data_IF_982296317464
#
_entry.id   IF_982296317464
#
_cell.length_a   1.000
_cell.length_b   1.000
_cell.length_c   1.000
_cell.angle_alpha   90.00
_cell.angle_beta   90.00
_cell.angle_gamma   90.00
#
_symmetry.space_group_name_H-M   'P 1'
#
loop_
_entity.id
_entity.type
_entity.pdbx_description
1 polymer ?
#
# COMPACT_ATOMS: atom_id res chain seq x y z
N UNK A 1 -18.38 -23.58 17.51
CA UNK A 1 -19.61 -22.79 18.05
C UNK A 1 -20.24 -22.46 16.98
N UNK A 2 -20.01 -21.29 16.28
CA UNK A 2 -20.45 -20.57 15.05
C UNK A 2 -20.83 -21.07 13.51
N UNK A 3 -19.97 -22.21 13.66
CA UNK A 3 -19.71 -22.87 12.10
C UNK A 3 -21.36 -23.61 12.33
N UNK A 4 -21.55 -24.42 13.71
CA UNK A 4 -22.53 -25.23 13.87
C UNK A 4 -24.39 -24.38 13.82
N UNK A 5 -24.31 -23.09 14.51
CA UNK A 5 -25.11 -22.43 14.11
C UNK A 5 -25.46 -22.29 12.91
N UNK A 6 -24.23 -21.97 11.88
CA UNK A 6 -24.55 -21.94 10.87
C UNK A 6 -24.89 -22.86 10.21
N UNK A 7 -24.44 -24.00 9.85
CA UNK A 7 -25.38 -24.93 9.54
C UNK A 7 -26.53 -25.43 10.10
N UNK A 8 -26.94 -25.09 10.93
CA UNK A 8 -28.69 -25.02 11.74
C UNK A 8 -29.17 -24.12 10.90
N UNK A 9 -28.88 -23.55 10.91
CA UNK A 9 -29.35 -21.89 9.81
C UNK A 9 -29.50 -22.62 8.26
N UNK A 10 -28.08 -23.36 7.33
CA UNK A 10 -28.44 -23.45 6.68
C UNK A 10 -29.55 -24.60 6.12
N UNK A 11 -29.75 -25.66 7.30
CA UNK A 11 -30.46 -26.54 6.92
C UNK A 11 -32.22 -26.07 7.34
N UNK A 12 -32.27 -24.74 7.84
CA UNK A 12 -33.99 -24.47 8.23
C UNK A 12 -34.24 -24.88 9.39
N UNK A 13 -33.48 -25.38 10.17
CA UNK A 13 -33.43 -26.31 11.73
C UNK A 13 -33.71 -24.81 12.81
N UNK A 14 -33.15 -23.82 12.62
CA UNK A 14 -33.22 -22.20 13.19
C UNK A 14 -33.58 -21.59 11.99
N UNK A 15 -34.77 -20.48 12.68
CA UNK A 15 -35.23 -19.02 12.01
C UNK A 15 -33.86 -18.81 12.10
N UNK A 16 -33.82 -17.40 10.69
CA UNK A 16 -32.69 -16.45 10.61
C UNK A 16 -32.86 -15.21 11.75
N UNK A 17 -34.29 -14.93 12.36
CA UNK A 17 -34.70 -14.14 12.85
C UNK A 17 -34.11 -13.97 14.13
N UNK A 18 -33.92 -15.67 14.96
CA UNK A 18 -33.43 -15.75 16.06
C UNK A 18 -31.95 -15.36 16.44
N UNK A 19 -31.01 -14.84 14.94
CA UNK A 19 -29.59 -14.98 15.12
C UNK A 19 -29.68 -13.51 14.37
N UNK A 20 -30.26 -13.00 13.80
CA UNK A 20 -29.88 -12.04 13.08
C UNK A 20 -29.20 -11.03 13.47
N UNK A 21 -29.04 -10.34 14.39
CA UNK A 21 -28.59 -9.43 15.51
C UNK A 21 -27.12 -10.31 15.99
N UNK A 22 -27.23 -11.34 16.48
CA UNK A 22 -26.36 -12.15 17.22
C UNK A 22 -24.68 -11.91 15.99
N UNK A 23 -23.67 -11.92 16.88
CA UNK A 23 -22.40 -12.08 15.97
C UNK A 23 -21.91 -13.75 15.87
N UNK A 24 -22.33 -14.23 14.29
CA UNK A 24 -22.43 -15.29 14.18
C UNK A 24 -21.48 -15.89 12.81
N UNK A 25 -21.71 -14.78 11.92
CA UNK A 25 -20.50 -14.88 10.96
C UNK A 25 -19.35 -14.34 10.56
N UNK A 26 -18.14 -15.00 11.09
CA UNK A 26 -17.27 -15.05 10.40
C UNK A 26 -16.16 -14.71 9.67
N UNK A 27 -15.74 -13.41 9.76
CA UNK A 27 -14.99 -12.78 8.98
C UNK A 27 -13.57 -13.13 8.82
N UNK A 28 -12.66 -13.11 7.15
CA UNK A 28 -11.61 -13.88 7.43
C UNK A 28 -10.41 -13.08 8.16
N UNK A 29 -10.55 -12.48 9.28
CA UNK A 29 -9.67 -12.37 10.29
C UNK A 29 -9.97 -13.24 11.95
N UNK A 30 -11.18 -14.05 11.87
CA UNK A 30 -11.58 -14.72 12.80
C UNK A 30 -12.30 -13.59 13.83
N UNK A 31 -12.96 -12.93 13.31
CA UNK A 31 -14.22 -11.63 13.83
C UNK A 31 -15.02 -11.78 13.93
N UNK A 32 -16.17 -12.23 14.52
CA UNK A 32 -17.36 -12.54 14.17
C UNK A 32 -18.16 -11.39 13.89
N UNK A 33 -19.22 -11.13 12.81
CA UNK A 33 -20.32 -10.01 12.55
C UNK A 33 -21.61 -10.64 12.76
N UNK A 34 -22.69 -10.12 12.75
CA UNK A 34 -23.86 -10.36 12.81
C UNK A 34 -24.43 -10.08 11.06
N UNK A 35 -25.32 -11.08 10.99
CA UNK A 35 -26.04 -11.09 9.51
C UNK A 35 -26.97 -9.52 9.32
N UNK A 36 -27.27 -8.84 10.20
CA UNK A 36 -27.46 -7.29 10.33
C UNK A 36 -26.71 -6.31 9.42
N UNK A 37 -25.23 -6.88 10.67
CA UNK A 37 -24.04 -6.05 9.79
C UNK A 37 -23.46 -6.30 8.73
N UNK A 38 -23.93 -7.41 7.92
CA UNK A 38 -23.66 -7.89 6.67
C UNK A 38 -24.39 -7.45 5.69
N UNK A 39 -25.87 -7.37 6.07
CA UNK A 39 -26.90 -7.65 4.91
C UNK A 39 -26.93 -5.66 5.00
N UNK A 40 -27.28 -5.23 6.04
CA UNK A 40 -27.98 -3.45 6.06
C UNK A 40 -26.31 -2.56 6.12
N UNK A 41 -25.53 -3.20 6.82
CA UNK A 41 -24.59 -2.34 6.70
C UNK A 41 -22.92 -2.47 5.80
N UNK A 42 -23.60 -3.69 5.01
CA UNK A 42 -22.38 -3.30 3.65
C UNK A 42 -21.77 -2.30 2.91
N UNK A 43 -21.09 -1.47 2.97
CA UNK A 43 -20.73 -0.18 2.63
C UNK A 43 -20.39 -0.36 1.11
N UNK A 44 -19.40 -1.35 0.76
CA UNK A 44 -18.82 -1.70 -0.68
C UNK A 44 -19.12 -3.36 -0.71
N UNK A 45 -19.96 -4.11 -0.42
CA UNK A 45 -20.79 -5.86 -0.55
C UNK A 45 -19.74 -6.37 0.28
N UNK A 46 -19.66 -7.87 -0.23
CA UNK A 46 -19.52 -8.92 0.65
C UNK A 46 -19.13 -10.01 -0.28
N UNK A 47 -17.49 -9.96 -0.01
CA UNK A 47 -16.55 -10.87 -0.43
C UNK A 47 -16.08 -12.39 0.49
N UNK A 48 -15.89 -13.15 -0.27
CA UNK A 48 -15.02 -14.68 0.47
C UNK A 48 -13.96 -14.49 0.32
N UNK A 49 -13.02 -14.83 1.64
CA UNK A 49 -11.51 -15.02 1.58
C UNK A 49 -11.29 -15.78 2.36
N UNK A 50 -9.86 -15.70 2.47
CA UNK A 50 -8.82 -16.16 3.77
C UNK A 50 -8.13 -15.74 4.47
N UNK A 51 -7.79 -15.95 6.01
CA UNK A 51 -7.14 -15.30 6.63
C UNK A 51 -5.49 -15.10 5.60
N UNK A 52 -5.14 -13.41 5.32
CA UNK A 52 -4.61 -13.11 4.63
C UNK A 52 -4.24 -11.86 4.45
N UNK A 53 -3.19 -11.74 3.53
CA UNK A 53 -2.87 -9.75 3.94
C UNK A 53 -3.96 -8.93 2.72
N UNK A 54 -4.47 -9.55 1.75
CA UNK A 54 -5.85 -8.83 0.82
C UNK A 54 -6.82 -8.85 1.49
N UNK A 55 -7.03 -9.88 2.13
CA UNK A 55 -8.36 -10.07 2.99
C UNK A 55 -8.68 -8.90 3.94
N UNK A 56 -7.22 -8.89 4.66
CA UNK A 56 -7.17 -7.91 5.74
C UNK A 56 -7.47 -6.41 5.08
N UNK A 57 -6.79 -6.61 4.14
CA UNK A 57 -6.82 -4.66 3.32
C UNK A 57 -8.00 -4.46 2.81
N UNK A 58 -9.19 -5.77 2.45
CA UNK A 58 -10.36 -5.23 2.36
C UNK A 58 -11.34 -5.00 3.73
N UNK A 59 -11.01 -5.47 4.45
CA UNK A 59 -11.29 -5.76 5.56
C UNK A 59 -11.38 -3.89 6.16
N UNK A 60 -10.03 -3.42 6.00
CA UNK A 60 -10.01 -1.75 6.52
C UNK A 60 -10.42 -0.95 5.66
N UNK A 61 -10.96 -1.46 4.39
CA UNK A 61 -11.39 -0.23 3.25
C UNK A 61 -13.00 -1.01 3.39
N UNK A 62 -13.83 -1.14 4.80
CA UNK A 62 -15.04 -1.94 4.75
C UNK A 62 -15.31 -2.31 3.98
N UNK A 63 -15.18 -3.60 3.11
CA UNK A 63 -16.08 -4.54 2.77
C UNK A 63 -15.85 -5.84 3.98
N UNK A 64 -16.86 -6.51 3.47
CA UNK A 64 -17.71 -7.52 4.77
C UNK A 64 -16.56 -8.78 3.96
N UNK A 65 -15.31 -8.96 4.59
CA UNK A 65 -14.38 -10.41 3.77
C UNK A 65 -15.07 -11.39 4.77
N UNK A 66 -15.87 -12.43 4.01
CA UNK A 66 -16.44 -13.79 4.87
C UNK A 66 -15.55 -14.68 5.07
N UNK A 67 -14.72 -15.62 6.31
CA UNK A 67 -14.14 -16.28 5.99
C UNK A 67 -14.45 -17.81 4.39
N UNK A 68 -14.04 -17.84 3.74
CA UNK A 68 -14.21 -19.25 2.92
C UNK A 68 -14.30 -20.57 3.77
N UNK A 69 -14.45 -20.66 4.86
CA UNK A 69 -14.49 -22.03 5.74
C UNK A 69 -16.54 -21.85 5.88
N UNK A 70 -16.78 -20.92 5.29
CA UNK A 70 -18.36 -20.79 5.84
C UNK A 70 -18.70 -20.44 4.53
N UNK A 71 -18.15 -20.56 3.21
CA UNK A 71 -18.90 -20.24 2.23
C UNK A 71 -20.19 -20.49 1.55
N UNK A 72 -20.77 -22.04 1.53
CA UNK A 72 -21.31 -23.12 1.44
C UNK A 72 -22.93 -22.90 2.15
N UNK A 73 -22.09 -22.54 3.58
CA UNK A 73 -22.99 -22.41 4.95
C UNK A 73 -24.29 -21.00 3.88
N UNK A 74 -23.04 -19.75 4.01
CA UNK A 74 -23.59 -18.29 3.73
C UNK A 74 -24.77 -18.68 2.32
N UNK A 75 -24.16 -19.30 1.64
CA UNK A 75 -24.74 -19.21 -0.04
C UNK A 75 -26.03 -19.69 0.15
N UNK A 76 -26.29 -20.96 1.12
CA UNK A 76 -27.35 -21.73 1.49
C UNK A 76 -28.14 -21.24 1.86
N UNK A 77 -28.22 -20.32 2.87
CA UNK A 77 -28.94 -19.29 4.32
C UNK A 77 -29.31 -18.22 3.29
N UNK A 78 -28.33 -18.06 2.02
CA UNK A 78 -28.81 -17.11 1.34
C UNK A 78 -30.01 -17.19 0.51
N UNK A 79 -30.03 -18.31 -0.10
CA UNK A 79 -31.30 -19.26 -1.20
C UNK A 79 -32.45 -19.13 -0.02
N UNK A 80 -32.29 -19.76 0.98
CA UNK A 80 -33.05 -20.44 2.03
C UNK A 80 -34.24 -19.67 2.80
N UNK A 81 -33.64 -18.18 3.05
CA UNK A 81 -34.20 -17.16 3.77
C UNK A 81 -34.44 -16.24 2.59
N UNK A 82 -34.11 -15.96 1.22
CA UNK A 82 -34.33 -15.23 0.28
C UNK A 82 -33.69 -13.69 0.30
N UNK A 83 -32.50 -13.95 0.93
CA UNK A 83 -31.76 -12.84 1.37
C UNK A 83 -31.23 -12.18 0.50
N UNK A 84 -32.06 -11.31 -0.65
CA UNK A 84 -31.95 -10.61 -1.45
C UNK A 84 -30.98 -9.36 -1.60
N UNK A 85 -30.74 -8.74 -0.19
CA UNK A 85 -29.92 -7.53 0.02
C UNK A 85 -28.82 -8.02 0.22
N UNK A 86 -28.26 -9.55 0.82
CA UNK A 86 -26.51 -9.83 0.53
C UNK A 86 -26.19 -9.78 -0.92
N UNK A 87 -25.75 -8.87 -1.18
CA UNK A 87 -24.62 -8.65 -2.53
C UNK A 87 -23.40 -9.67 -2.25
N UNK A 88 -22.87 -10.58 -2.96
CA UNK A 88 -21.93 -11.29 -3.34
C UNK A 88 -21.02 -10.77 -4.46
N UNK A 89 -20.05 -9.87 -3.88
CA UNK A 89 -19.01 -9.61 -5.18
C UNK A 89 -18.68 -9.82 -6.36
N UNK A 90 -18.68 -10.26 -7.42
CA UNK A 90 -17.56 -10.74 -8.48
C UNK A 90 -16.34 -10.83 -8.58
N UNK A 91 -15.78 -10.43 -7.54
CA UNK A 91 -13.83 -10.15 -7.59
C UNK A 91 -13.37 -10.78 -6.28
N UNK A 92 -12.20 -11.17 -6.18
CA UNK A 92 -11.30 -12.12 -5.41
C UNK A 92 -11.18 -10.63 -4.57
N UNK A 93 -10.76 -11.28 -3.23
CA UNK A 93 -9.86 -10.24 -2.46
C UNK A 93 -8.22 -9.77 -3.18
N UNK A 94 -7.64 -10.36 -3.69
CA UNK A 94 -6.74 -9.57 -4.68
C UNK A 94 -7.01 -8.97 -5.80
N UNK A 95 -7.92 -9.11 -6.13
CA UNK A 95 -8.64 -7.87 -7.44
C UNK A 95 -9.29 -6.52 -6.78
N UNK A 96 -9.54 -6.65 -5.54
CA UNK A 96 -10.15 -5.48 -4.68
C UNK A 96 -8.73 -4.55 -3.90
N UNK A 97 -8.16 -5.52 -3.39
CA UNK A 97 -7.26 -5.51 -2.53
C UNK A 97 -6.42 -4.15 -2.67
N UNK A 98 -6.54 -2.81 -2.32
CA UNK A 98 -5.07 -1.87 -2.97
C UNK A 98 -3.92 -2.12 -2.31
N UNK A 99 -3.32 -3.75 -2.41
CA UNK A 99 -1.97 -3.39 -2.41
C UNK A 99 -1.63 -3.10 -3.61
N UNK A 100 -1.05 -1.52 -3.74
CA UNK A 100 -0.50 -1.23 -4.86
C UNK A 100 0.68 -2.54 -5.99
N UNK A 101 0.13 -2.93 -6.68
CA UNK A 101 0.88 -3.97 -7.67
C UNK A 101 1.89 -3.50 -7.32
N UNK A 102 3.43 -3.32 -6.59
CA UNK A 102 4.56 -3.03 -6.47
C UNK A 102 5.42 -4.48 -6.65
N UNK A 103 6.24 -4.24 -8.51
CA UNK A 103 6.79 -5.06 -9.09
C UNK A 103 8.29 -4.27 -9.10
N UNK A 104 9.78 -4.80 -8.51
CA UNK A 104 11.00 -4.25 -8.81
C UNK A 104 11.25 -4.09 -10.23
N UNK A 105 11.82 -3.15 -11.02
CA UNK A 105 11.79 -3.21 -12.32
C UNK A 105 13.92 -3.05 -12.37
N UNK A 106 13.95 -3.80 -13.52
CA UNK A 106 15.55 -3.60 -14.06
C UNK A 106 15.32 -2.23 -15.09
N UNK A 107 16.59 -1.54 -15.46
CA UNK A 107 16.31 -0.34 -15.71
C UNK A 107 16.50 -0.34 -17.09
N UNK A 108 16.33 -1.88 -17.70
CA UNK A 108 16.24 -1.98 -18.94
C UNK A 108 14.73 -1.64 -19.42
N UNK A 109 13.76 -1.23 -18.54
CA UNK A 109 12.51 -1.52 -18.55
C UNK A 109 12.20 0.41 -18.78
N UNK A 110 13.16 1.06 -18.47
CA UNK A 110 12.79 2.94 -18.99
C UNK A 110 13.44 2.64 -20.47
N UNK A 111 11.81 3.62 -20.94
CA UNK A 111 12.21 3.50 -22.38
C UNK A 111 12.35 5.48 -22.49
N UNK A 112 11.96 5.85 -21.62
CA UNK A 112 12.50 7.21 -22.00
C UNK A 112 13.32 7.60 -20.29
N UNK A 113 13.90 9.15 -20.12
CA UNK A 113 14.30 9.46 -18.79
C UNK A 113 14.85 8.80 -17.73
N UNK A 114 15.58 8.03 -18.13
CA UNK A 114 16.53 7.40 -17.35
C UNK A 114 17.73 7.86 -16.89
N UNK A 115 18.14 9.17 -16.99
CA UNK A 115 18.98 10.68 -16.42
C UNK A 115 17.89 10.56 -15.09
N UNK A 116 16.71 10.36 -14.45
CA UNK A 116 15.82 11.01 -13.89
C UNK A 116 15.59 9.90 -12.68
N UNK A 117 16.13 8.71 -13.19
CA UNK A 117 16.16 7.63 -12.02
C UNK A 117 18.03 7.49 -11.31
N UNK A 118 19.03 8.32 -11.98
CA UNK A 118 20.36 8.59 -11.81
C UNK A 118 20.36 9.43 -10.90
N UNK A 119 19.24 10.75 -11.25
CA UNK A 119 19.60 12.13 -10.59
C UNK A 119 18.80 11.74 -9.07
N UNK A 120 17.98 10.87 -8.57
CA UNK A 120 17.14 10.34 -7.64
C UNK A 120 18.78 9.56 -6.93
N UNK A 121 19.53 8.55 -7.60
CA UNK A 121 20.41 7.93 -6.99
C UNK A 121 21.85 9.16 -6.49
N UNK A 122 21.85 10.09 -7.26
CA UNK A 122 22.48 11.29 -7.15
C UNK A 122 22.51 11.65 -5.99
N UNK A 123 21.12 12.37 -5.46
CA UNK A 123 20.41 13.08 -4.99
C UNK A 123 20.44 12.28 -3.43
N UNK A 124 20.27 11.06 -3.49
CA UNK A 124 20.23 10.14 -2.17
C UNK A 124 21.92 9.58 -1.49
N UNK A 125 22.80 9.65 -2.68
CA UNK A 125 24.25 9.34 -2.09
C UNK A 125 24.41 10.91 -1.76
N UNK A 126 23.99 12.06 -2.27
CA UNK A 126 24.44 13.01 -2.30
C UNK A 126 24.33 13.53 -0.83
N UNK A 127 23.00 13.90 -0.23
CA UNK A 127 22.01 14.02 0.69
C UNK A 127 22.37 13.08 2.02
N UNK A 128 21.49 12.27 1.64
CA UNK A 128 20.72 11.14 2.83
C UNK A 128 22.12 10.18 2.99
N UNK A 129 23.05 9.81 2.09
CA UNK A 129 24.38 9.08 3.05
C UNK A 129 25.24 10.49 3.92
N UNK A 130 24.73 11.39 3.41
CA UNK A 130 26.17 12.66 4.63
C UNK A 130 24.73 12.43 6.08
N UNK A 131 23.46 12.59 5.75
CA UNK A 131 22.17 12.46 7.36
C UNK A 131 22.79 10.93 7.60
N UNK A 132 23.28 10.11 6.88
CA UNK A 132 22.76 8.57 7.67
C UNK A 132 24.27 7.98 8.10
N UNK A 133 25.74 8.59 7.51
CA UNK A 133 26.66 8.64 7.57
C UNK A 133 27.35 8.70 9.30
N UNK A 134 26.48 9.34 10.00
CA UNK A 134 26.39 9.30 11.55
C UNK A 134 25.84 8.96 12.54
N UNK A 135 24.79 7.90 11.87
CA UNK A 135 23.78 7.78 12.91
C UNK A 135 24.00 5.59 12.77
N UNK A 136 24.26 5.09 13.91
CA UNK A 136 24.78 3.37 13.80
C UNK A 136 23.61 2.83 13.39
N UNK A 137 22.40 3.04 13.71
CA UNK A 137 21.09 2.46 13.21
C UNK A 137 20.55 2.59 12.13
N UNK A 138 20.76 4.08 11.43
CA UNK A 138 20.56 4.47 9.84
C UNK A 138 21.20 4.03 8.89
N UNK A 139 20.93 3.27 7.84
CA UNK A 139 21.65 3.11 7.07
C UNK A 139 21.24 4.09 5.88
N UNK A 140 22.03 4.65 4.72
CA UNK A 140 21.11 5.12 3.44
C UNK A 140 20.37 3.62 2.46
N UNK A 141 19.41 3.67 2.45
CA UNK A 141 18.70 3.14 1.38
C UNK A 141 18.83 3.04 0.23
N UNK A 142 18.56 1.85 -0.73
CA UNK A 142 18.92 1.64 -2.04
C UNK A 142 17.70 2.28 -2.94
N UNK A 143 17.96 2.67 -4.05
CA UNK A 143 17.14 3.32 -4.90
C UNK A 143 16.88 2.12 -5.53
N UNK A 144 15.61 2.09 -6.15
CA UNK A 144 15.51 1.21 -7.14
C UNK A 144 14.29 1.31 -7.58
N UNK A 145 13.92 0.80 -9.25
CA UNK A 145 12.98 0.86 -9.87
C UNK A 145 11.80 0.37 -10.12
N UNK A 146 10.66 0.35 -9.91
CA UNK A 146 9.73 -0.65 -10.02
C UNK A 146 8.21 -0.05 -10.48
N UNK A 147 7.37 -0.60 -10.42
CA UNK A 147 5.92 -0.36 -10.95
C UNK A 147 4.90 0.12 -9.71
N UNK A 148 4.12 0.50 -9.50
CA UNK A 148 2.91 0.72 -8.70
C UNK A 148 1.82 1.56 -9.59
N UNK A 149 0.73 1.01 -9.48
CA UNK A 149 -0.78 1.51 -9.69
C UNK A 149 -1.00 2.32 -8.93
N UNK A 150 -1.08 2.53 -7.55
CA UNK A 150 -1.26 3.67 -6.35
C UNK A 150 0.11 4.49 -5.62
N UNK A 151 1.23 4.02 -6.18
CA UNK A 151 2.55 4.88 -5.21
C UNK A 151 2.98 5.46 -6.39
N UNK A 152 3.94 6.57 -6.44
CA UNK A 152 5.11 7.30 -6.89
C UNK A 152 6.07 6.90 -6.45
N UNK A 153 6.48 6.44 -5.04
CA UNK A 153 7.36 5.89 -4.65
C UNK A 153 6.62 4.87 -3.58
N UNK A 154 7.64 3.72 -2.80
CA UNK A 154 7.48 3.28 -1.93
C UNK A 154 8.45 2.46 -1.28
N UNK A 155 8.55 2.37 0.21
CA UNK A 155 10.09 1.52 0.65
C UNK A 155 9.48 0.47 1.66
N UNK A 156 10.87 -0.54 1.86
CA UNK A 156 10.61 -1.45 3.00
C UNK A 156 10.43 -1.10 4.46
N UNK A 157 11.12 0.37 4.77
CA UNK A 157 11.39 0.86 6.01
C UNK A 157 12.77 1.26 6.17
N UNK A 158 13.56 0.35 5.74
CA UNK A 158 14.82 -0.11 5.90
C UNK A 158 16.02 -0.03 5.35
N UNK A 159 15.56 -0.40 4.22
CA UNK A 159 17.08 -0.74 3.33
C UNK A 159 17.00 -0.34 1.66
N UNK A 160 15.70 -0.45 1.59
CA UNK A 160 14.97 0.13 -0.26
C UNK A 160 13.99 1.07 0.23
N UNK A 161 14.37 1.68 -1.32
CA UNK A 161 12.89 3.09 -1.98
C UNK A 161 13.11 2.89 -3.18
N UNK A 162 11.41 2.56 -3.65
CA UNK A 162 11.68 1.89 -5.15
C UNK A 162 10.91 3.60 -5.68
N UNK A 163 10.85 3.95 -6.56
CA UNK A 163 10.30 5.01 -7.21
C UNK A 163 9.48 4.40 -8.69
N UNK A 164 8.50 4.61 -8.47
CA UNK A 164 7.87 3.96 -9.94
C UNK A 164 7.96 4.25 -11.54
N UNK A 165 8.13 3.44 -12.37
CA UNK A 165 8.60 4.34 -14.01
C UNK A 165 7.26 5.30 -14.26
N UNK A 166 6.47 5.41 -14.10
CA UNK A 166 5.37 5.88 -14.28
C UNK A 166 5.73 7.35 -14.40
N UNK A 167 6.23 7.74 -12.40
CA UNK A 167 6.46 8.85 -12.09
C UNK A 167 8.06 9.26 -12.68
N UNK A 168 9.10 8.30 -12.37
CA UNK A 168 10.06 8.60 -13.60
C UNK A 168 10.08 9.03 -14.81
N UNK A 169 8.96 8.67 -15.84
CA UNK A 169 8.81 8.71 -17.44
C UNK A 169 8.08 10.37 -17.47
N UNK A 170 7.07 10.27 -16.18
CA UNK A 170 6.27 11.13 -16.31
C UNK A 170 6.99 12.66 -15.77
N UNK A 171 8.52 13.07 -15.59
CA UNK A 171 8.83 13.75 -14.84
C UNK A 171 9.32 15.01 -15.78
N UNK A 172 8.73 16.02 -16.18
CA UNK A 172 9.25 17.14 -17.04
C UNK A 172 10.66 17.70 -16.65
N UNK A 173 10.71 18.78 -16.48
CA UNK A 173 11.89 20.00 -16.25
C UNK A 173 12.54 19.83 -15.83
N UNK A 174 14.21 19.26 -15.75
CA UNK A 174 15.09 18.87 -15.04
C UNK A 174 15.21 19.71 -13.65
N UNK A 175 14.66 20.60 -13.32
CA UNK A 175 15.13 21.38 -11.87
C UNK A 175 14.16 21.00 -11.44
N UNK A 176 12.93 21.10 -12.16
CA UNK A 176 11.17 20.91 -11.17
C UNK A 176 11.55 19.22 -11.05
N UNK A 177 12.58 18.51 -11.78
CA UNK A 177 12.34 16.87 -11.29
C UNK A 177 13.49 16.81 -10.12
N UNK A 178 14.32 17.34 -10.04
CA UNK A 178 15.36 17.46 -8.93
C UNK A 178 14.06 17.47 -7.42
N UNK A 179 13.79 18.53 -7.79
CA UNK A 179 12.76 19.13 -6.12
C UNK A 179 11.34 17.82 -6.09
N UNK A 180 11.17 17.51 -6.91
CA UNK A 180 9.90 16.30 -6.91
C UNK A 180 10.94 14.79 -6.07
N UNK A 181 11.66 14.34 -7.29
CA UNK A 181 13.01 13.60 -6.91
C UNK A 181 13.23 13.59 -5.20
N UNK A 182 13.63 14.60 -4.62
CA UNK A 182 14.23 15.27 -3.16
C UNK A 182 13.13 15.18 -2.49
N UNK A 183 12.09 15.66 -2.70
CA UNK A 183 10.48 15.77 -1.58
C UNK A 183 10.23 14.21 -1.35
N UNK A 184 10.42 13.30 -2.68
CA UNK A 184 9.68 12.12 -2.54
C UNK A 184 10.68 11.39 -1.34
N UNK A 185 12.33 11.71 -1.59
CA UNK A 185 13.11 10.52 -1.20
C UNK A 185 12.62 11.19 0.71
N UNK A 186 12.75 12.47 0.70
CA UNK A 186 12.18 13.13 2.14
C UNK A 186 10.91 12.16 2.66
N UNK A 187 9.72 12.41 1.99
CA UNK A 187 8.94 10.99 2.61
C UNK A 187 8.77 10.09 2.49
N UNK A 188 9.91 9.61 1.80
CA UNK A 188 10.15 7.81 2.08
C UNK A 188 11.01 7.60 3.06
N UNK A 189 12.34 8.05 3.23
CA UNK A 189 12.77 8.35 4.32
C UNK A 189 11.82 8.73 5.98
N UNK A 190 10.96 9.63 5.83
CA UNK A 190 10.22 9.34 6.86
C UNK A 190 9.62 8.24 7.07
N UNK A 191 9.12 7.41 6.82
CA UNK A 191 8.45 6.02 6.95
C UNK A 191 9.33 5.28 7.80
N UNK A 192 9.16 4.46 8.65
CA UNK A 192 9.77 3.78 9.56
C UNK A 192 9.41 2.30 9.27
N UNK A 193 8.26 2.20 8.91
CA UNK A 193 7.75 0.58 8.35
C UNK A 193 7.71 0.49 7.14
N UNK A 194 7.17 -0.72 6.29
CA UNK A 194 6.72 -0.92 5.24
C UNK A 194 5.81 0.20 4.53
N UNK A 195 5.51 0.71 3.57
CA UNK A 195 4.19 1.46 3.33
C UNK A 195 3.15 0.46 3.30
N UNK A 196 3.14 -0.28 3.06
CA UNK A 196 2.10 -1.46 3.16
C UNK A 196 0.96 -1.88 4.56
N UNK A 197 1.92 -1.31 5.49
CA UNK A 197 1.22 -1.49 6.79
C UNK A 197 1.22 -0.42 8.03
N UNK A 198 1.88 1.11 7.28
CA UNK A 198 1.55 2.07 7.69
C UNK A 198 -0.05 2.84 7.41
N UNK A 199 -0.58 2.84 8.52
CA UNK A 199 -1.78 3.94 8.54
C UNK A 199 -1.27 5.03 7.98
N UNK A 200 -2.05 5.49 7.04
CA UNK A 200 -0.64 6.01 6.01
C UNK A 200 0.18 7.39 6.30
N UNK A 201 -0.52 8.25 6.89
CA UNK A 201 0.22 9.60 7.30
C UNK A 201 0.09 10.21 8.64
N UNK A 202 0.22 8.87 9.76
CA UNK A 202 -0.18 9.51 11.15
C UNK A 202 0.90 10.99 11.92
N UNK A 203 0.70 11.50 12.76
CA UNK A 203 1.45 12.52 13.29
C UNK A 203 2.90 12.34 13.88
N UNK A 204 3.03 11.02 13.82
CA UNK A 204 4.76 10.42 13.68
C UNK A 204 5.15 10.66 12.53
N UNK A 205 4.89 10.19 11.37
CA UNK A 205 4.91 10.30 10.45
C UNK A 205 5.48 11.87 9.49
N UNK A 206 4.43 13.02 10.02
CA UNK A 206 4.54 14.37 9.76
C UNK A 206 5.85 14.57 10.37
N UNK A 207 5.64 14.22 11.70
CA UNK A 207 7.15 14.88 12.59
C UNK A 207 8.62 14.66 11.59
N UNK A 208 8.32 13.45 11.46
CA UNK A 208 9.81 12.90 10.43
C UNK A 208 10.17 13.29 9.33
N UNK A 209 9.18 14.11 8.84
CA UNK A 209 8.90 14.39 7.37
C UNK A 209 9.73 15.66 7.42
N UNK A 210 9.28 16.41 8.52
CA UNK A 210 9.36 17.99 9.08
C UNK A 210 10.67 18.12 9.12
N UNK A 211 11.53 16.68 10.01
CA UNK A 211 12.43 16.90 10.36
C UNK A 211 13.57 16.24 9.47
N UNK A 212 13.44 15.64 8.38
CA UNK A 212 14.37 15.08 7.45
C UNK A 212 14.07 15.96 6.38
N UNK A 213 13.21 17.30 5.99
CA UNK A 213 13.05 17.94 5.55
C UNK A 213 14.19 19.27 5.90
N UNK A 214 14.01 19.57 7.28
CA UNK A 214 14.79 20.49 7.77
C UNK A 214 16.37 20.10 7.95
N UNK A 215 16.65 18.59 7.77
CA UNK A 215 17.88 18.05 7.58
C UNK A 215 18.73 18.02 6.42
N UNK A 216 17.65 17.90 5.30
CA UNK A 216 18.25 17.85 3.67
C UNK A 216 17.99 19.04 2.94
N UNK A 217 17.63 20.05 3.14
CA UNK A 217 17.31 21.29 2.57
C UNK A 217 18.59 22.12 2.82
N UNK A 218 19.55 22.43 3.98
CA UNK A 218 20.98 23.56 3.78
C UNK A 218 21.82 22.19 2.62
N UNK A 219 21.44 21.12 2.21
CA UNK A 219 22.50 20.61 1.40
C UNK A 219 21.55 20.45 0.09
N UNK A 220 20.38 21.15 -0.42
CA UNK A 220 19.65 21.08 -1.85
C UNK A 220 20.47 21.80 -2.75
N UNK A 221 20.58 22.96 -2.47
CA UNK A 221 21.25 24.03 -3.25
C UNK A 221 22.29 23.69 -3.92
N UNK A 222 23.32 23.20 -2.77
CA UNK A 222 24.66 22.36 -3.48
C UNK A 222 24.81 20.94 -3.94
N UNK A 223 23.79 20.32 -4.17
CA UNK A 223 22.82 19.40 -4.61
C UNK A 223 22.83 18.95 -6.05
N UNK A 224 22.21 20.08 -6.46
CA UNK A 224 21.56 20.70 -7.42
C UNK A 224 22.41 21.18 -8.70
N UNK A 225 23.35 21.93 -8.22
CA UNK A 225 24.25 22.64 -8.50
C UNK A 225 25.58 21.09 -8.91
N UNK A 226 25.91 19.94 -7.96
CA UNK A 226 26.54 18.95 -8.01
C UNK A 226 26.11 18.24 -9.43
N UNK A 227 24.50 17.86 -9.10
CA UNK A 227 24.12 17.33 -10.41
C UNK A 227 23.99 17.76 -11.15
N UNK A 228 24.07 18.81 -11.62
CA UNK A 228 23.85 20.02 -12.94
C UNK A 228 25.33 19.71 -13.56
N UNK A 229 26.23 19.64 -12.77
CA UNK A 229 27.73 19.47 -13.40
C UNK A 229 27.93 18.01 -13.87
N UNK A 230 27.72 17.31 -12.64
CA UNK A 230 27.80 15.88 -13.57
C UNK A 230 26.85 15.52 -15.15
N UNK A 231 25.99 15.79 -15.08
CA UNK A 231 25.59 15.31 -16.17
C UNK A 231 25.74 16.13 -17.45
N UNK A 232 26.46 17.23 -16.99
CA UNK A 232 26.45 18.57 -18.01
C UNK A 232 28.28 17.41 -19.09
N UNK A 233 29.16 17.33 -17.57
CA UNK A 233 30.44 16.36 -18.04
C UNK A 233 29.84 14.79 -18.79
N UNK A 234 28.96 14.28 -18.67
CA UNK A 234 28.86 13.22 -19.24
C UNK A 234 28.20 13.59 -20.46
N UNK A 235 27.29 14.54 -20.59
CA UNK A 235 26.82 14.98 -22.04
C UNK A 235 27.99 15.16 -23.22
N UNK A 236 29.23 15.98 -22.82
CA UNK A 236 30.20 16.69 -23.43
C UNK A 236 31.42 15.78 -23.14
N UNK A 237 31.58 14.83 -22.85
CA UNK A 237 32.42 13.54 -22.52
C UNK A 237 34.07 14.27 -22.45
N UNK A 238 33.97 14.94 -21.55
CA UNK A 238 34.89 15.65 -20.56
C UNK A 238 35.79 14.52 -19.55
#
# INVERSE_FOLDING_TARGET
>A
EALNILRLLASKRIDIQSVYDKKIVPLSNDVLVSFKEVIENANMGVLFGGKNVWSDDCLRQDYKVISNDVITEIKRIKQNFNLNKLEFLNKTTKELSRKGYHKQLGLENLKKNIQYYFMAVELNEYIFKILYKRDIDHTKRRINLGTSDLSQAWTDGKYNIWINKATIEGLGKKEEAILVLWEMLCHEYSHTRTNTREDQHNTSFYFNCNKMVRKSLPYLAHCIRYINRKFLKEKYRY
#
